data_IF_045960979770
#
_entry.id   IF_045960979770
#
_cell.length_a   1.000
_cell.length_b   1.000
_cell.length_c   1.000
_cell.angle_alpha   90.00
_cell.angle_beta   90.00
_cell.angle_gamma   90.00
#
_symmetry.space_group_name_H-M   'P 1'
#
loop_
_entity.id
_entity.type
_entity.pdbx_description
1 polymer ?
#
# COMPACT_ATOMS: atom_id res chain seq x y z
N UNK A 1 24.85 -6.78 44.83
CA UNK A 1 26.17 -5.92 45.73
C UNK A 1 27.39 -7.04 45.21
N UNK A 2 27.82 -6.40 43.73
CA UNK A 2 29.16 -7.17 42.88
C UNK A 2 30.00 -6.12 42.75
N UNK A 3 30.88 -5.68 43.02
CA UNK A 3 31.90 -4.61 42.17
C UNK A 3 33.25 -5.41 41.63
N UNK A 4 33.11 -5.13 40.60
CA UNK A 4 34.37 -4.95 39.92
C UNK A 4 35.20 -4.18 39.14
N UNK A 5 36.37 -4.06 39.37
CA UNK A 5 37.46 -2.71 39.26
C UNK A 5 37.74 -2.99 37.37
N UNK A 6 37.64 -1.40 37.00
CA UNK A 6 38.70 -1.13 35.91
C UNK A 6 39.20 -1.81 35.82
N UNK A 7 39.65 -1.12 33.97
CA UNK A 7 40.89 -0.90 33.40
C UNK A 7 40.75 0.01 32.20
N UNK A 8 40.96 1.31 31.83
CA UNK A 8 41.38 2.15 30.43
C UNK A 8 42.31 1.94 29.78
N UNK A 9 41.97 1.48 28.92
CA UNK A 9 43.03 1.85 27.56
C UNK A 9 42.85 3.00 26.69
N UNK A 10 44.49 3.26 27.12
CA UNK A 10 44.94 4.90 25.98
C UNK A 10 45.87 4.58 24.73
N UNK A 11 46.22 5.49 24.11
CA UNK A 11 46.66 4.82 22.50
C UNK A 11 48.18 4.92 22.63
N UNK A 12 48.60 3.84 21.73
CA UNK A 12 49.84 3.77 21.27
C UNK A 12 50.11 4.65 19.80
N UNK A 13 50.65 5.44 19.92
CA UNK A 13 51.15 6.54 18.59
C UNK A 13 52.26 5.57 17.88
N UNK A 14 51.97 5.53 16.11
CA UNK A 14 53.51 5.32 15.74
C UNK A 14 53.21 6.30 15.11
N UNK A 15 54.80 6.72 14.88
CA UNK A 15 55.45 7.83 14.04
C UNK A 15 55.49 8.01 12.82
N UNK A 16 55.85 8.87 12.25
CA UNK A 16 56.53 9.58 11.09
C UNK A 16 57.61 9.09 10.40
N UNK A 17 57.62 8.76 9.19
CA UNK A 17 59.34 8.26 8.43
C UNK A 17 59.05 8.55 6.86
N UNK A 18 59.90 9.51 7.11
CA UNK A 18 59.92 10.31 5.57
C UNK A 18 61.25 9.39 5.43
N UNK A 19 60.91 8.99 4.10
CA UNK A 19 61.82 8.97 2.89
C UNK A 19 61.60 9.56 1.44
N UNK A 20 62.80 10.15 1.00
CA UNK A 20 63.19 11.32 -0.01
C UNK A 20 63.51 10.23 -1.30
N UNK A 21 63.62 10.73 -2.47
CA UNK A 21 64.18 10.48 -3.50
C UNK A 21 64.18 9.14 -4.23
N UNK A 22 63.72 9.25 -5.52
CA UNK A 22 63.94 9.08 -6.51
C UNK A 22 63.13 9.43 -7.81
N UNK A 23 63.73 9.84 -8.87
CA UNK A 23 62.94 10.50 -9.95
C UNK A 23 63.44 9.47 -11.13
N UNK A 24 62.48 8.84 -11.58
CA UNK A 24 62.27 7.98 -12.65
C UNK A 24 61.25 8.62 -13.22
N UNK A 25 61.33 8.95 -14.70
CA UNK A 25 60.14 9.02 -15.99
C UNK A 25 59.98 7.65 -16.14
N UNK A 26 58.48 7.45 -16.16
CA UNK A 26 58.12 6.67 -16.32
C UNK A 26 56.85 6.77 -16.89
N UNK A 27 56.69 6.74 -17.87
CA UNK A 27 55.64 6.44 -19.38
C UNK A 27 53.80 5.81 -18.57
N UNK A 28 53.23 7.35 -18.92
CA UNK A 28 51.20 6.83 -18.51
C UNK A 28 50.97 6.00 -19.18
N UNK A 29 50.90 5.04 -18.89
CA UNK A 29 49.93 4.20 -19.96
C UNK A 29 48.94 4.55 -19.53
N UNK A 30 47.75 4.85 -20.20
CA UNK A 30 46.14 5.05 -19.39
C UNK A 30 45.59 3.88 -20.17
N UNK A 31 45.82 2.80 -19.30
CA UNK A 31 44.71 2.02 -19.02
C UNK A 31 43.10 2.04 -18.83
N UNK A 32 42.60 2.36 -19.89
CA UNK A 32 40.63 2.86 -20.18
C UNK A 32 40.86 1.56 -19.50
N UNK A 33 40.35 1.00 -18.36
CA UNK A 33 39.26 -0.03 -18.29
C UNK A 33 37.99 0.32 -18.41
N UNK A 34 37.78 0.06 -19.80
CA UNK A 34 36.10 -0.30 -20.02
C UNK A 34 35.81 -1.46 -19.33
N UNK A 35 34.54 -0.66 -18.27
CA UNK A 35 33.70 -1.97 -17.55
C UNK A 35 32.92 -2.06 -18.61
N UNK A 36 33.08 -3.62 -18.85
CA UNK A 36 31.51 -3.76 -19.61
C UNK A 36 29.65 -3.54 -18.88
N UNK A 37 29.36 -2.73 -19.03
CA UNK A 37 28.37 -2.44 -18.53
C UNK A 37 27.22 -3.42 -19.39
N UNK A 38 27.33 -4.62 -19.11
CA UNK A 38 26.29 -5.78 -19.07
C UNK A 38 25.15 -5.53 -18.79
N UNK A 39 24.27 -4.72 -19.26
CA UNK A 39 22.68 -5.67 -19.28
C UNK A 39 22.38 -4.95 -17.83
N UNK A 40 21.63 -3.39 -18.29
CA UNK A 40 20.96 -3.06 -17.27
C UNK A 40 19.94 -1.82 -17.94
N UNK A 41 21.16 -0.95 -18.43
CA UNK A 41 20.04 -0.15 -19.88
C UNK A 41 18.76 -0.48 -20.18
N UNK A 42 18.66 -1.41 -20.81
CA UNK A 42 17.52 -1.48 -21.45
C UNK A 42 16.20 -1.99 -20.83
N UNK A 43 16.80 -3.03 -19.32
CA UNK A 43 15.21 -2.88 -19.04
C UNK A 43 15.02 -1.78 -18.03
N UNK A 44 15.94 -0.48 -17.75
CA UNK A 44 15.69 0.89 -16.88
C UNK A 44 14.59 1.30 -18.25
N UNK A 45 15.29 1.30 -19.33
CA UNK A 45 14.69 2.30 -20.59
C UNK A 45 13.23 1.96 -21.05
N UNK A 46 13.07 0.75 -21.02
CA UNK A 46 11.64 -0.06 -21.10
C UNK A 46 10.32 0.56 -19.74
N UNK A 47 10.61 0.88 -18.99
CA UNK A 47 10.02 1.34 -17.76
C UNK A 47 9.30 3.07 -18.09
N UNK A 48 9.91 3.81 -19.00
CA UNK A 48 9.39 5.32 -19.69
C UNK A 48 8.72 4.96 -20.30
N UNK A 49 7.78 4.16 -21.25
CA UNK A 49 6.91 4.01 -21.99
C UNK A 49 5.67 3.79 -20.93
N UNK A 50 4.25 4.18 -21.49
CA UNK A 50 2.94 3.90 -21.42
C UNK A 50 2.70 2.97 -21.52
N UNK A 51 1.85 1.96 -21.07
CA UNK A 51 1.14 0.22 -20.99
C UNK A 51 0.13 0.33 -20.63
N UNK A 52 -0.07 -0.84 -20.60
CA UNK A 52 -1.56 -1.35 -19.92
C UNK A 52 -1.10 -2.58 -19.35
N UNK A 53 -1.60 -3.00 -18.70
CA UNK A 53 -1.39 -4.47 -17.67
C UNK A 53 -3.40 -4.78 -17.42
N UNK A 54 -3.66 -5.80 -17.86
CA UNK A 54 -4.86 -6.64 -17.33
C UNK A 54 -4.73 -7.29 -16.05
N UNK A 55 -5.68 -7.65 -15.30
CA UNK A 55 -5.64 -7.53 -13.75
C UNK A 55 -6.14 -8.86 -13.66
N UNK A 56 -5.84 -10.25 -13.06
CA UNK A 56 -6.72 -11.19 -12.39
C UNK A 56 -7.19 -11.14 -10.95
N UNK A 57 -8.41 -11.94 -10.96
CA UNK A 57 -8.99 -11.44 -9.69
C UNK A 57 -8.54 -12.32 -8.60
N UNK A 58 -8.40 -12.14 -7.32
CA UNK A 58 -8.05 -12.78 -6.38
C UNK A 58 -8.51 -12.93 -5.05
N UNK A 59 -9.23 -14.51 -5.03
CA UNK A 59 -9.93 -14.52 -3.45
C UNK A 59 -8.52 -14.89 -1.94
N UNK A 60 -8.85 -13.96 -1.49
CA UNK A 60 -8.08 -13.92 -0.41
C UNK A 60 -9.05 -14.73 0.90
N UNK A 61 -8.78 -15.70 0.99
CA UNK A 61 -9.25 -16.86 2.57
C UNK A 61 -8.50 -16.49 3.46
N UNK A 62 -7.69 -15.74 3.89
CA UNK A 62 -6.96 -15.27 5.23
C UNK A 62 -6.93 -14.04 4.55
N UNK A 63 -8.03 -13.11 5.52
CA UNK A 63 -7.13 -11.68 4.83
C UNK A 63 -6.51 -10.76 5.71
N UNK A 64 -5.63 -10.88 5.13
CA UNK A 64 -4.64 -9.56 5.97
C UNK A 64 -3.76 -8.11 5.45
N UNK A 65 -4.44 -7.85 4.75
CA UNK A 65 -4.69 -6.24 3.78
C UNK A 65 -4.71 -5.02 4.78
N UNK A 66 -4.30 -4.44 5.19
CA UNK A 66 -4.60 -3.74 5.90
C UNK A 66 -5.28 -2.66 5.24
N UNK A 67 -6.68 -2.01 4.88
CA UNK A 67 -7.08 -1.20 4.28
C UNK A 67 -7.04 0.50 5.09
N UNK A 68 -7.41 1.32 4.07
CA UNK A 68 -7.25 2.53 4.92
C UNK A 68 -8.36 3.14 5.21
N UNK A 69 -9.66 2.68 4.48
CA UNK A 69 -11.26 2.88 5.64
C UNK A 69 -11.88 1.88 5.61
N UNK A 70 -11.06 0.36 6.03
CA UNK A 70 -12.10 -0.44 5.78
C UNK A 70 -13.53 -0.29 6.62
N UNK A 71 -14.93 -0.86 5.79
CA UNK A 71 -16.06 -0.80 6.12
C UNK A 71 -16.39 -2.31 6.26
N UNK A 72 -17.53 -2.53 6.95
CA UNK A 72 -18.37 -3.78 6.98
C UNK A 72 -20.12 -3.39 6.63
N UNK A 73 -20.83 -3.95 5.60
CA UNK A 73 -21.94 -3.58 5.07
C UNK A 73 -23.06 -4.64 5.96
N UNK A 74 -24.43 -4.06 5.63
CA UNK A 74 -25.03 -4.92 6.58
C UNK A 74 -25.56 -5.79 4.94
N UNK A 75 -25.70 -7.26 5.36
CA UNK A 75 -25.65 -7.81 4.58
C UNK A 75 -27.30 -8.21 3.29
N UNK A 76 -28.39 -7.29 4.26
CA UNK A 76 -29.60 -7.20 3.94
C UNK A 76 -30.61 -8.36 3.79
N UNK A 77 -30.82 -7.94 2.51
CA UNK A 77 -31.86 -9.03 1.27
C UNK A 77 -30.83 -9.50 0.29
N UNK A 78 -29.19 -9.52 0.24
CA UNK A 78 -28.64 -9.53 -0.63
C UNK A 78 -27.49 -8.79 -1.01
N UNK A 79 -26.91 -9.04 -2.53
CA UNK A 79 -25.21 -8.46 -2.83
C UNK A 79 -26.04 -7.94 -4.19
N UNK A 80 -25.49 -6.40 -4.40
CA UNK A 80 -25.29 -5.84 -5.77
C UNK A 80 -24.40 -5.52 -6.13
N UNK A 81 -24.22 -6.78 -7.40
CA UNK A 81 -22.90 -6.36 -8.45
C UNK A 81 -23.41 -5.73 -9.87
N UNK A 82 -23.01 -4.72 -10.09
CA UNK A 82 -23.93 -3.50 -10.98
C UNK A 82 -23.27 -4.42 -12.32
N UNK A 83 -21.91 -4.53 -12.56
CA UNK A 83 -21.68 -5.33 -13.38
C UNK A 83 -22.01 -6.74 -13.98
N UNK A 84 -22.43 -7.32 -13.12
CA UNK A 84 -23.47 -8.73 -13.39
C UNK A 84 -24.35 -8.85 -14.02
N UNK A 85 -24.70 -9.50 -15.01
CA UNK A 85 -26.34 -9.90 -15.25
C UNK A 85 -27.27 -10.25 -14.61
N UNK A 86 -26.72 -10.98 -13.26
CA UNK A 86 -28.15 -11.30 -12.44
C UNK A 86 -28.21 -9.84 -11.63
N UNK A 87 -29.49 -9.69 -11.52
CA UNK A 87 -29.86 -8.36 -10.85
C UNK A 87 -29.58 -7.94 -9.39
N UNK A 88 -29.43 -9.34 -8.59
CA UNK A 88 -29.01 -9.71 -6.99
C UNK A 88 -28.40 -11.11 -6.83
N UNK A 89 -27.69 -10.90 -6.16
CA UNK A 89 -27.45 -12.24 -5.16
C UNK A 89 -28.11 -12.52 -3.89
N UNK A 90 -28.78 -13.47 -3.85
CA UNK A 90 -30.06 -12.93 -3.19
C UNK A 90 -29.16 -13.65 -1.99
N UNK A 91 -29.18 -13.37 -0.57
CA UNK A 91 -29.07 -13.22 0.81
C UNK A 91 -30.62 -14.05 2.09
N UNK A 92 -30.33 -15.06 2.72
CA UNK A 92 -31.70 -15.15 3.34
C UNK A 92 -31.30 -15.36 5.14
N UNK A 93 -31.70 -15.39 6.05
CA UNK A 93 -31.55 -16.15 7.35
C UNK A 93 -32.32 -17.35 7.24
N UNK A 94 -31.70 -18.08 7.83
CA UNK A 94 -31.59 -19.16 8.09
C UNK A 94 -31.39 -19.85 9.45
N UNK A 95 -32.50 -19.58 10.35
CA UNK A 95 -32.07 -19.45 11.55
C UNK A 95 -30.96 -18.68 12.22
N UNK A 96 -29.74 -19.42 12.30
CA UNK A 96 -28.39 -18.17 13.00
C UNK A 96 -27.46 -18.23 11.54
N UNK A 97 -27.67 -19.08 10.53
CA UNK A 97 -26.33 -19.09 9.85
C UNK A 97 -27.83 -18.07 8.14
N UNK A 98 -26.92 -18.06 7.43
CA UNK A 98 -26.74 -16.86 6.60
C UNK A 98 -26.40 -17.58 4.81
N UNK A 99 -27.80 -17.98 4.63
CA UNK A 99 -28.00 -18.40 3.03
C UNK A 99 -27.67 -17.47 1.80
N UNK A 100 -26.68 -17.84 0.80
CA UNK A 100 -26.50 -16.99 -0.09
C UNK A 100 -26.62 -18.11 -1.22
N UNK A 101 -27.12 -17.22 -1.97
CA UNK A 101 -26.98 -17.43 -3.77
C UNK A 101 -26.17 -16.29 -4.33
N UNK A 102 -24.67 -17.65 -4.99
CA UNK A 102 -23.59 -17.25 -5.00
C UNK A 102 -23.23 -17.06 -6.11
N UNK A 103 -24.40 -17.78 -7.47
CA UNK A 103 -24.79 -17.58 -9.24
C UNK A 103 -25.59 -16.32 -9.69
N UNK A 104 -26.19 -16.04 -8.66
CA UNK A 104 -27.54 -15.34 -9.02
C UNK A 104 -28.66 -15.59 -9.38
N UNK A 105 -28.67 -16.86 -9.46
CA UNK A 105 -29.84 -17.44 -10.13
C UNK A 105 -31.36 -17.70 -9.42
N UNK A 106 -31.23 -16.60 -7.95
CA UNK A 106 -32.28 -16.70 -6.82
C UNK A 106 -32.63 -17.86 -6.21
N UNK A 107 -32.02 -18.90 -6.27
CA UNK A 107 -31.81 -19.92 -5.19
C UNK A 107 -30.27 -19.43 -4.37
N UNK A 108 -30.88 -20.41 -3.21
CA UNK A 108 -29.38 -20.47 -2.29
C UNK A 108 -29.14 -21.46 -1.97
N UNK A 109 -27.58 -21.29 -2.67
CA UNK A 109 -26.94 -22.44 -2.61
C UNK A 109 -25.99 -22.88 -1.47
N UNK A 110 -25.43 -21.74 -0.76
CA UNK A 110 -24.08 -21.90 -0.12
C UNK A 110 -24.42 -21.16 1.45
N UNK A 111 -24.55 -22.05 2.26
CA UNK A 111 -25.01 -21.58 3.81
C UNK A 111 -23.35 -21.10 4.92
N UNK A 112 -23.47 -20.08 5.24
CA UNK A 112 -22.53 -19.58 6.10
C UNK A 112 -22.79 -19.67 7.26
N UNK A 113 -21.93 -20.35 8.14
CA UNK A 113 -22.68 -20.88 9.76
C UNK A 113 -21.55 -20.21 10.61
N UNK A 114 -21.24 -19.82 11.49
CA UNK A 114 -20.93 -19.56 13.02
C UNK A 114 -20.36 -17.97 12.92
N UNK A 115 -19.63 -17.63 13.69
CA UNK A 115 -18.70 -15.92 13.68
C UNK A 115 -18.56 -15.31 12.82
N UNK A 116 -17.85 -16.06 11.73
CA UNK A 116 -17.15 -15.54 10.69
C UNK A 116 -17.56 -16.74 8.69
N UNK A 117 -17.59 -15.98 8.07
CA UNK A 117 -17.81 -16.64 6.76
C UNK A 117 -16.82 -16.48 5.51
N UNK A 118 -16.62 -17.09 4.27
CA UNK A 118 -16.45 -16.00 3.44
C UNK A 118 -17.22 -17.03 2.34
N UNK A 119 -17.62 -16.39 1.02
CA UNK A 119 -18.40 -16.18 0.57
C UNK A 119 -18.27 -15.94 -1.66
N UNK A 120 -18.19 -16.52 -2.26
CA UNK A 120 -17.64 -15.78 -3.67
C UNK A 120 -18.81 -15.81 -4.65
N UNK A 121 -18.93 -14.61 -4.57
CA UNK A 121 -20.03 -14.51 -5.58
C UNK A 121 -19.55 -14.82 -7.14
N UNK A 122 -20.37 -15.61 -8.17
CA UNK A 122 -19.99 -15.86 -9.80
C UNK A 122 -21.10 -15.09 -10.48
N UNK A 123 -20.60 -15.57 -11.73
CA UNK A 123 -21.65 -15.06 -12.59
C UNK A 123 -20.86 -14.35 -13.91
N UNK A 124 -21.62 -13.99 -15.17
CA UNK A 124 -21.15 -13.08 -16.42
C UNK A 124 -21.64 -11.68 -15.88
N UNK A 125 -20.70 -10.72 -16.84
CA UNK A 125 -20.79 -9.42 -16.71
C UNK A 125 -21.69 -9.42 -18.05
N UNK A 126 -22.59 -8.52 -18.23
CA UNK A 126 -22.86 -7.84 -19.16
C UNK A 126 -22.63 -7.92 -20.86
N UNK A 127 -21.31 -7.98 -21.08
CA UNK A 127 -20.32 -8.58 -22.38
C UNK A 127 -20.18 -10.49 -22.27
N UNK A 128 -20.67 -11.08 -21.00
CA UNK A 128 -20.42 -12.94 -21.15
C UNK A 128 -19.67 -12.47 -20.71
N UNK A 129 -18.52 -12.36 -19.92
CA UNK A 129 -17.29 -12.76 -19.23
C UNK A 129 -17.48 -12.99 -18.07
N UNK A 130 -16.55 -14.26 -17.60
CA UNK A 130 -16.95 -14.73 -16.31
C UNK A 130 -16.17 -14.08 -15.01
N UNK A 131 -17.00 -13.72 -14.16
CA UNK A 131 -16.36 -13.03 -12.92
C UNK A 131 -16.40 -13.85 -11.34
N UNK A 132 -15.88 -13.51 -10.90
CA UNK A 132 -15.84 -13.30 -9.48
C UNK A 132 -15.73 -12.39 -8.26
N UNK A 133 -16.18 -12.46 -7.23
CA UNK A 133 -16.09 -11.29 -6.33
C UNK A 133 -16.65 -12.04 -5.09
N UNK A 134 -15.36 -11.64 -3.98
CA UNK A 134 -15.54 -12.66 -2.75
C UNK A 134 -15.66 -11.64 -1.56
N UNK A 135 -16.31 -12.35 -0.58
CA UNK A 135 -17.06 -11.20 0.39
C UNK A 135 -16.61 -12.16 1.69
N UNK A 136 -15.96 -11.58 3.08
CA UNK A 136 -15.70 -12.04 4.22
C UNK A 136 -16.89 -11.40 4.74
N UNK A 137 -17.60 -12.75 5.87
CA UNK A 137 -19.15 -12.44 6.64
C UNK A 137 -18.50 -12.22 7.88
N UNK A 138 -19.09 -11.78 8.83
CA UNK A 138 -19.32 -11.49 9.78
C UNK A 138 -20.53 -11.42 10.60
N UNK A 139 -20.80 -12.38 11.43
CA UNK A 139 -22.19 -12.49 12.05
C UNK A 139 -21.90 -11.47 13.76
N UNK A 140 -21.53 -11.39 14.05
CA UNK A 140 -21.41 -10.60 15.91
C UNK A 140 -21.89 -9.57 15.98
N UNK A 141 -22.11 -8.89 14.91
CA UNK A 141 -23.61 -7.73 15.58
C UNK A 141 -24.42 -7.94 13.87
N UNK A 142 -24.99 -8.68 13.97
CA UNK A 142 -25.78 -9.07 12.48
C UNK A 142 -24.72 -9.13 11.64
N UNK A 143 -25.68 -10.30 10.78
CA UNK A 143 -25.05 -10.66 9.40
C UNK A 143 -24.12 -9.25 8.66
N UNK A 144 -23.15 -9.20 8.42
CA UNK A 144 -22.51 -8.31 7.57
C UNK A 144 -21.43 -8.62 6.93
N UNK A 145 -20.75 -7.59 5.89
CA UNK A 145 -19.75 -7.96 4.56
C UNK A 145 -18.68 -7.01 4.90
N UNK A 146 -17.64 -7.59 4.07
CA UNK A 146 -16.98 -6.65 3.38
C UNK A 146 -16.10 -7.97 2.70
N UNK A 147 -15.14 -6.71 1.43
CA UNK A 147 -14.45 -7.33 0.39
C UNK A 147 -13.28 -8.39 0.77
N UNK A 148 -13.35 -9.33 0.39
CA UNK A 148 -12.50 -10.54 0.76
C UNK A 148 -11.38 -10.91 -0.92
N UNK A 149 -11.34 -10.21 -1.30
CA UNK A 149 -10.52 -10.24 -2.90
C UNK A 149 -9.92 -9.18 -3.53
N UNK A 150 -9.00 -9.10 -4.42
CA UNK A 150 -8.83 -8.03 -5.23
C UNK A 150 -8.06 -8.42 -6.50
N UNK A 151 -8.56 -7.33 -7.60
CA UNK A 151 -7.78 -7.63 -9.18
C UNK A 151 -6.42 -7.29 -8.91
N UNK A 152 -5.55 -8.38 -9.27
CA UNK A 152 -4.33 -8.55 -9.03
C UNK A 152 -3.13 -8.55 -10.27
N UNK A 153 -2.46 -7.81 -10.80
CA UNK A 153 -1.17 -7.63 -11.72
C UNK A 153 -0.26 -7.24 -11.55
N UNK A 154 0.62 -6.79 -12.21
CA UNK A 154 2.07 -6.29 -12.01
C UNK A 154 2.15 -5.33 -13.42
N UNK A 155 3.59 -3.89 -12.84
CA UNK A 155 3.80 -3.17 -13.57
C UNK A 155 5.05 -2.77 -13.41
N UNK A 156 5.81 -3.87 -14.39
CA UNK A 156 7.17 -4.15 -14.34
C UNK A 156 7.45 -5.27 -13.35
N UNK A 157 8.29 -5.02 -12.88
CA UNK A 157 8.83 -6.07 -11.56
C UNK A 157 7.44 -5.55 -9.81
N UNK A 158 6.77 -4.38 -9.98
CA UNK A 158 6.23 -3.99 -8.86
C UNK A 158 4.64 -4.44 -9.04
N UNK A 159 4.35 -5.29 -8.41
CA UNK A 159 2.68 -6.23 -7.87
C UNK A 159 1.74 -4.87 -7.77
N UNK A 160 0.78 -4.66 -8.21
CA UNK A 160 -0.51 -3.82 -8.14
C UNK A 160 -1.42 -4.84 -7.33
N UNK A 161 -2.67 -4.26 -6.42
CA UNK A 161 -3.87 -4.69 -6.19
C UNK A 161 -4.71 -3.53 -5.86
N UNK A 162 -5.92 -3.90 -6.61
CA UNK A 162 -6.89 -3.21 -6.52
C UNK A 162 -8.46 -3.55 -5.91
N UNK A 163 -8.65 -2.77 -4.75
CA UNK A 163 -9.33 -3.26 -4.03
C UNK A 163 -10.97 -2.67 -3.53
N UNK A 164 -11.69 -2.75 -4.25
CA UNK A 164 -13.25 -2.28 -3.86
C UNK A 164 -13.54 -2.43 -2.54
N UNK A 165 -12.98 -1.56 -1.80
CA UNK A 165 -12.92 -1.59 -0.26
C UNK A 165 -14.18 -0.76 0.06
N UNK A 166 -15.43 -0.39 -1.02
CA UNK A 166 -16.85 0.49 -0.62
C UNK A 166 -17.38 -0.82 -0.74
N UNK A 167 -17.55 -2.01 -1.71
CA UNK A 167 -18.36 -3.27 -1.93
C UNK A 167 -19.41 -2.26 -2.79
N UNK A 168 -19.41 -1.72 -3.83
CA UNK A 168 -19.90 -1.57 -4.64
C UNK A 168 -19.92 -2.00 -6.31
N UNK A 169 -19.29 -2.83 -6.36
CA UNK A 169 -18.37 -3.62 -7.51
C UNK A 169 -17.65 -3.07 -8.17
N UNK A 170 -17.16 -1.83 -8.11
CA UNK A 170 -16.32 -1.42 -9.37
C UNK A 170 -14.80 -1.39 -8.26
N UNK A 171 -14.07 -0.86 -9.44
CA UNK A 171 -12.71 -0.77 -8.91
C UNK A 171 -11.65 0.40 -9.28
N UNK A 172 -12.51 1.29 -10.10
CA UNK A 172 -12.77 2.51 -10.21
C UNK A 172 -12.69 4.01 -9.38
N UNK A 173 -13.48 3.64 -8.15
CA UNK A 173 -13.82 4.87 -7.41
C UNK A 173 -12.14 5.34 -6.98
N UNK A 174 -11.74 6.28 -7.63
CA UNK A 174 -10.23 7.21 -7.15
C UNK A 174 -10.87 7.98 -5.63
N UNK A 175 -9.50 7.85 -4.94
CA UNK A 175 -10.00 8.33 -3.30
C UNK A 175 -10.57 7.64 -2.49
N UNK A 176 -11.73 6.84 -2.98
CA UNK A 176 -12.66 5.54 -2.41
C UNK A 176 -12.28 4.04 -2.32
N UNK A 177 -12.20 3.91 -3.34
CA UNK A 177 -11.29 2.68 -3.56
C UNK A 177 -10.29 2.57 -2.49
N UNK A 178 -9.47 1.04 -2.64
CA UNK A 178 -8.04 1.19 -2.14
C UNK A 178 -7.12 0.01 -3.11
N UNK A 179 -5.94 0.43 -2.97
CA UNK A 179 -4.86 0.05 -3.76
C UNK A 179 -3.41 -0.35 -3.14
N UNK A 180 -2.94 -1.66 -3.43
CA UNK A 180 -1.22 -1.62 -2.93
C UNK A 180 -0.15 -2.30 -4.04
N UNK A 181 0.34 -1.05 -3.73
CA UNK A 181 1.26 -1.11 -4.95
C UNK A 181 2.88 -1.60 -3.94
N UNK A 182 3.52 -2.75 -4.65
CA UNK A 182 4.74 -3.71 -4.22
C UNK A 182 4.03 -5.02 -3.19
N UNK A 183 4.99 -5.29 -2.05
CA UNK A 183 4.78 -6.39 -1.62
C UNK A 183 4.18 -5.86 -0.38
N UNK A 184 3.86 -5.23 -0.16
CA UNK A 184 3.60 -4.29 1.39
C UNK A 184 2.09 -4.83 1.47
N UNK A 185 1.34 -4.87 2.54
CA UNK A 185 0.06 -5.67 3.44
C UNK A 185 -0.58 -4.50 3.31
N UNK A 186 -0.52 -3.13 3.36
CA UNK A 186 -1.25 -1.84 4.03
C UNK A 186 -1.39 -1.52 2.36
N UNK A 187 -2.46 -1.25 2.63
CA UNK A 187 -3.50 -0.14 1.20
C UNK A 187 -3.39 1.47 1.35
N UNK A 188 -3.09 1.93 0.67
CA UNK A 188 -4.10 3.45 0.53
C UNK A 188 -4.98 3.95 -0.26
N UNK A 189 -5.65 4.89 -0.40
CA UNK A 189 -7.07 4.58 -1.32
C UNK A 189 -5.82 4.85 -2.54
N UNK A 190 -7.10 4.79 -3.59
CA UNK A 190 -6.84 4.44 -4.89
C UNK A 190 -6.47 6.07 -5.41
N UNK A 191 -5.32 6.14 -5.97
CA UNK A 191 -4.81 7.00 -6.29
C UNK A 191 -4.93 7.26 -8.12
N UNK A 192 -4.72 8.21 -8.48
CA UNK A 192 -4.86 8.77 -9.96
C UNK A 192 -3.26 8.68 -10.46
N UNK A 193 -2.57 8.66 -9.20
CA UNK A 193 -0.74 8.55 -9.43
C UNK A 193 0.15 7.46 -8.43
N UNK A 194 0.88 6.71 -9.13
CA UNK A 194 1.35 5.89 -7.95
C UNK A 194 2.86 5.38 -8.79
N UNK A 195 3.62 5.43 -7.62
CA UNK A 195 5.01 5.40 -7.61
C UNK A 195 5.31 3.62 -7.58
N UNK A 196 5.63 3.25 -8.74
CA UNK A 196 6.71 1.84 -9.25
C UNK A 196 8.04 2.35 -9.52
N UNK A 197 8.37 1.24 -8.78
CA UNK A 197 10.27 1.53 -8.89
C UNK A 197 10.34 2.45 -8.95
N UNK A 198 10.27 2.90 -8.28
CA UNK A 198 10.74 5.06 -7.71
C UNK A 198 10.72 5.56 -8.82
N UNK A 199 9.41 5.72 -9.62
CA UNK A 199 9.15 6.40 -10.80
C UNK A 199 7.48 6.60 -10.85
N UNK A 200 6.93 8.10 -10.97
CA UNK A 200 5.58 8.52 -11.07
C UNK A 200 4.97 7.66 -12.53
N UNK A 201 3.58 6.99 -12.14
CA UNK A 201 3.02 7.03 -13.29
C UNK A 201 1.51 7.54 -13.17
N UNK A 202 0.88 8.45 -13.87
CA UNK A 202 -0.76 8.47 -13.95
C UNK A 202 -1.24 7.11 -14.32
N UNK A 203 -2.53 6.64 -14.19
CA UNK A 203 -3.22 5.65 -14.41
C UNK A 203 -4.82 5.97 -14.50
N UNK A 204 -5.12 4.89 -15.41
CA UNK A 204 -6.67 4.61 -15.45
C UNK A 204 -6.84 3.38 -15.21
N UNK A 205 -8.13 3.54 -14.49
CA UNK A 205 -8.26 1.81 -14.12
C UNK A 205 -9.81 1.51 -14.74
N UNK A 206 -9.95 0.00 -15.49
CA UNK A 206 -10.97 0.11 -16.20
C UNK A 206 -12.24 -0.24 -14.68
N UNK A 207 -13.48 0.12 -15.00
CA UNK A 207 -14.51 0.04 -13.82
C UNK A 207 -14.18 -1.60 -13.24
N UNK A 208 -14.64 -2.87 -13.94
CA UNK A 208 -14.62 -3.96 -13.38
C UNK A 208 -13.19 -4.24 -13.07
N UNK A 209 -12.15 -2.80 -13.01
CA UNK A 209 -10.49 -3.83 -12.44
C UNK A 209 -9.74 -4.54 -13.60
N UNK A 210 -10.50 -5.14 -14.30
CA UNK A 210 -9.48 -5.87 -15.10
C UNK A 210 -8.45 -5.37 -15.68
N UNK A 211 -8.23 -4.05 -16.14
CA UNK A 211 -6.97 -3.58 -16.73
C UNK A 211 -6.44 -2.10 -16.11
N UNK A 212 -5.47 -1.93 -15.75
CA UNK A 212 -5.00 -0.52 -15.39
C UNK A 212 -4.34 -0.11 -16.98
N UNK A 213 -4.47 1.07 -17.30
CA UNK A 213 -3.69 1.96 -18.45
C UNK A 213 -2.80 3.04 -17.39
N UNK A 214 -1.66 3.13 -17.89
CA UNK A 214 -0.28 3.85 -17.11
C UNK A 214 0.33 4.45 -17.92
N UNK A 215 0.81 5.42 -17.87
CA UNK A 215 1.87 6.61 -18.56
C UNK A 215 2.64 6.80 -17.08
N UNK A 216 4.06 7.57 -18.07
CA UNK A 216 4.64 8.44 -16.97
C UNK A 216 3.73 9.41 -16.42
N UNK A 217 4.23 10.25 -15.15
CA UNK A 217 3.46 11.23 -14.74
C UNK A 217 4.50 12.43 -15.24
N UNK A 218 3.42 13.46 -15.49
CA UNK A 218 4.16 14.52 -16.46
C UNK A 218 3.65 15.94 -15.64
N UNK A 219 2.94 15.76 -14.40
CA UNK A 219 2.71 17.20 -13.48
C UNK A 219 3.67 17.66 -12.56
N UNK A 220 3.70 18.37 -11.79
CA UNK A 220 4.55 18.98 -11.08
C UNK A 220 5.04 18.22 -9.87
N UNK A 221 5.85 17.98 -9.87
CA UNK A 221 6.59 16.64 -8.58
C UNK A 221 7.45 17.60 -7.62
N UNK A 222 7.57 16.75 -6.11
CA UNK A 222 7.54 17.16 -5.22
C UNK A 222 8.25 16.00 -3.85
N UNK A 223 9.61 16.27 -3.19
CA UNK A 223 9.88 15.31 -2.62
C UNK A 223 9.36 14.92 -0.80
N UNK A 224 8.79 14.30 -0.67
CA UNK A 224 8.28 14.00 0.85
C UNK A 224 9.24 13.09 1.80
N UNK A 225 9.64 13.71 2.77
CA UNK A 225 10.43 12.95 3.84
C UNK A 225 9.32 12.55 5.01
N UNK A 226 8.91 11.34 5.29
CA UNK A 226 8.18 10.81 6.37
C UNK A 226 8.99 10.44 7.51
N UNK A 227 10.44 9.92 7.50
CA UNK A 227 11.25 9.32 8.56
C UNK A 227 12.27 10.53 8.80
N UNK A 228 12.59 11.76 8.66
CA UNK A 228 14.35 12.03 8.70
C UNK A 228 13.98 13.16 10.59
N UNK A 229 12.60 13.38 10.47
CA UNK A 229 12.08 13.92 11.85
C UNK A 229 10.84 13.20 12.47
N UNK A 230 11.24 11.96 12.55
CA UNK A 230 10.14 10.59 13.03
C UNK A 230 11.39 10.62 14.22
N UNK A 231 11.23 10.66 15.19
CA UNK A 231 12.25 10.34 16.45
C UNK A 231 11.49 9.67 17.40
N UNK A 232 11.66 8.09 16.93
CA UNK A 232 11.60 6.94 17.93
C UNK A 232 12.00 5.80 17.39
N UNK A 233 12.49 4.74 18.25
CA UNK A 233 12.89 3.52 18.10
C UNK A 233 11.76 2.65 17.35
N UNK A 234 11.01 2.71 17.05
CA UNK A 234 9.85 2.22 16.35
C UNK A 234 9.63 2.36 15.11
N UNK A 235 9.78 1.07 14.68
CA UNK A 235 9.23 1.33 12.72
C UNK A 235 8.32 1.41 12.52
N UNK A 236 8.17 2.73 11.65
CA UNK A 236 7.12 3.50 10.94
C UNK A 236 6.33 1.71 9.57
N UNK A 237 5.38 1.56 10.34
CA UNK A 237 5.02 -0.17 9.52
C UNK A 237 4.11 0.26 8.85
N UNK A 238 3.30 1.49 9.05
CA UNK A 238 1.90 1.85 8.06
C UNK A 238 1.96 3.55 8.14
N UNK A 239 2.05 4.16 6.75
CA UNK A 239 2.13 5.45 6.94
C UNK A 239 0.40 5.89 5.74
N UNK A 240 -0.24 5.92 5.54
CA UNK A 240 -1.35 6.40 4.74
C UNK A 240 -1.13 8.31 4.53
N UNK A 241 -0.82 8.52 3.23
CA UNK A 241 -1.47 10.35 3.20
C UNK A 241 -2.26 10.31 2.12
N UNK A 242 -3.14 11.51 2.20
CA UNK A 242 -3.98 11.53 1.29
C UNK A 242 -4.08 13.09 0.69
N UNK A 243 -4.02 13.62 -0.57
CA UNK A 243 -4.23 14.64 -0.90
C UNK A 243 -5.52 15.14 -0.49
N UNK A 244 -5.26 17.01 -0.11
CA UNK A 244 -6.91 17.28 -0.07
C UNK A 244 -7.89 17.31 -1.10
N UNK A 245 -7.59 16.93 -2.59
CA UNK A 245 -8.13 17.11 -3.40
C UNK A 245 -8.98 15.74 -3.69
N UNK A 246 -8.32 15.08 -2.51
CA UNK A 246 -8.96 13.70 -3.10
C UNK A 246 -7.93 12.39 -3.75
N UNK A 247 -7.11 13.00 -5.12
CA UNK A 247 -6.71 12.41 -5.97
C UNK A 247 -5.49 11.60 -5.67
N UNK A 248 -4.81 11.98 -5.09
CA UNK A 248 -3.32 10.76 -4.49
C UNK A 248 -3.69 10.47 -3.16
N UNK A 249 -2.93 9.38 -3.25
CA UNK A 249 -2.60 8.76 -2.07
C UNK A 249 -1.60 7.87 -1.74
N UNK A 250 -1.26 7.72 -1.25
CA UNK A 250 0.41 6.94 -1.02
C UNK A 250 0.15 6.10 0.16
N UNK A 251 0.78 4.90 0.43
CA UNK A 251 1.43 3.80 1.92
C UNK A 251 2.73 4.39 1.80
N UNK A 252 3.57 5.05 2.84
CA UNK A 252 4.85 5.04 2.27
C UNK A 252 5.68 4.86 3.94
N UNK A 253 5.25 2.90 3.90
CA UNK A 253 6.34 2.90 5.25
C UNK A 253 7.19 2.17 4.78
N UNK A 254 7.95 1.93 5.35
CA UNK A 254 9.37 1.03 4.73
C UNK A 254 10.64 2.34 4.10
N UNK A 255 10.16 3.65 3.47
CA UNK A 255 10.43 4.43 2.77
C UNK A 255 12.15 5.21 4.01
N UNK A 256 13.06 4.92 3.34
CA UNK A 256 14.23 5.70 3.84
C UNK A 256 14.53 6.57 3.61
N UNK A 257 13.73 7.63 3.16
CA UNK A 257 14.63 8.91 2.80
C UNK A 257 13.02 9.58 2.21
N UNK A 258 13.38 10.67 2.20
CA UNK A 258 12.46 11.70 0.76
C UNK A 258 12.37 11.05 -0.72
N UNK A 259 11.05 10.91 -1.27
CA UNK A 259 10.04 9.86 -1.64
C UNK A 259 9.27 11.04 -3.02
N UNK A 260 9.37 10.96 -4.17
CA UNK A 260 8.83 11.55 -4.85
C UNK A 260 7.04 11.40 -5.05
N UNK A 261 6.20 12.81 -4.63
CA UNK A 261 4.47 12.38 -5.04
C UNK A 261 4.25 13.85 -5.72
N UNK A 262 3.72 13.89 -6.05
CA UNK A 262 2.60 15.07 -6.96
C UNK A 262 3.00 16.01 -6.17
N UNK A 263 3.17 17.33 -6.69
CA UNK A 263 2.83 18.88 -5.84
C UNK A 263 1.38 19.36 -5.52
N UNK A 264 1.45 18.91 -4.13
CA UNK A 264 0.27 19.06 -3.85
C UNK A 264 0.24 20.09 -2.06
N UNK A 265 -1.30 19.52 -2.01
CA UNK A 265 -1.63 19.32 -0.05
C UNK A 265 -1.99 18.23 0.07
N UNK A 266 -1.03 18.27 1.24
CA UNK A 266 -1.70 16.62 1.75
C UNK A 266 -1.91 16.65 3.35
N UNK A 267 -2.12 15.52 3.94
CA UNK A 267 -2.57 15.32 5.33
C UNK A 267 -1.88 13.54 5.54
N UNK A 268 -1.76 13.69 6.59
CA UNK A 268 -1.42 12.17 7.07
C UNK A 268 -3.15 11.83 7.51
N UNK A 269 -3.20 10.70 6.63
CA UNK A 269 -4.63 9.81 7.40
C UNK A 269 -4.88 8.39 8.20
N UNK A 270 -3.41 8.02 7.99
CA UNK A 270 -3.27 7.15 9.57
C UNK A 270 -2.10 6.65 9.24
N UNK A 271 -1.40 5.82 10.09
CA UNK A 271 -0.19 5.14 10.55
C UNK A 271 -0.33 4.24 11.60
N UNK A 272 1.01 3.49 11.35
CA UNK A 272 1.47 2.81 12.81
C UNK A 272 2.73 2.67 12.86
N UNK A 273 3.16 2.40 13.82
CA UNK A 273 4.25 2.17 14.67
C UNK A 273 4.44 0.51 15.45
N UNK A 274 5.39 0.21 14.78
CA UNK A 274 6.03 -0.73 15.68
C UNK A 274 6.85 -1.01 16.04
N UNK A 275 7.37 -1.37 17.67
CA UNK A 275 7.95 -0.99 18.47
C UNK A 275 7.90 -3.09 19.13
N UNK A 276 9.03 -4.14 18.24
CA UNK A 276 8.74 -5.69 18.88
C UNK A 276 7.71 -6.06 18.60
N UNK A 277 6.85 -6.66 19.24
CA UNK A 277 5.22 -7.37 19.41
C UNK A 277 4.24 -6.04 19.48
N UNK A 278 4.77 -4.65 20.64
CA UNK A 278 4.00 -3.76 20.65
C UNK A 278 3.34 -2.44 18.94
N UNK A 279 2.39 -2.62 19.10
CA UNK A 279 1.65 -1.73 18.01
C UNK A 279 0.95 -0.21 18.50
N UNK A 280 1.49 0.53 17.79
CA UNK A 280 0.77 2.10 18.16
C UNK A 280 -0.11 2.72 16.94
N UNK A 281 -1.06 2.87 17.01
CA UNK A 281 -1.89 3.39 15.69
C UNK A 281 -2.08 5.09 15.78
N UNK A 282 -1.33 5.43 14.96
CA UNK A 282 -1.36 6.91 14.73
C UNK A 282 -2.62 7.39 13.73
N UNK A 283 -3.18 8.36 14.03
CA UNK A 283 -4.64 8.82 13.64
C UNK A 283 -4.28 10.38 13.29
N UNK A 284 -4.97 10.55 12.49
CA UNK A 284 -4.53 12.01 11.83
C UNK A 284 -5.47 13.21 13.10
N UNK A 285 -5.95 12.91 13.58
CA UNK A 285 -7.14 13.45 14.45
C UNK A 285 -7.10 15.41 13.85
N UNK A 286 -6.54 16.39 14.42
CA UNK A 286 -6.38 17.53 14.52
C UNK A 286 -5.21 18.10 13.79
N UNK A 287 -4.12 16.97 13.34
CA UNK A 287 -2.90 17.59 12.22
C UNK A 287 -3.72 18.65 11.35
N UNK A 288 -2.77 19.44 11.17
CA UNK A 288 -2.83 20.20 9.48
C UNK A 288 -2.68 19.36 8.71
N UNK A 289 -3.12 20.18 7.73
CA UNK A 289 -2.57 19.70 5.88
C UNK A 289 -0.90 20.36 6.28
N UNK A 290 -0.09 20.10 4.91
CA UNK A 290 0.99 20.46 4.96
C UNK A 290 1.03 20.27 3.00
N UNK A 291 1.63 21.61 2.34
CA UNK A 291 1.77 21.54 1.55
C UNK A 291 3.20 20.84 0.76
N UNK A 292 3.76 20.32 -0.34
CA UNK A 292 4.66 19.71 -1.23
C UNK A 292 4.81 20.17 -1.84
N UNK A 293 5.70 21.22 -2.20
CA UNK A 293 6.27 22.24 -3.35
C UNK A 293 6.58 21.46 -4.60
N UNK A 294 6.44 22.10 -6.01
CA UNK A 294 7.55 21.61 -7.53
C UNK A 294 9.07 21.87 -6.73
N UNK A 295 9.66 20.59 -7.09
CA UNK A 295 11.28 20.21 -7.19
C UNK A 295 11.83 20.90 -5.23
N UNK A 296 10.49 21.08 -5.00
CA UNK A 296 11.32 21.09 -3.14
C UNK A 296 10.98 19.64 -2.24
N UNK A 297 11.62 19.78 -1.25
CA UNK A 297 11.25 18.75 -0.37
C UNK A 297 10.98 18.79 0.95
N UNK A 298 9.81 18.04 1.16
CA UNK A 298 9.08 18.74 2.62
C UNK A 298 9.26 17.78 3.73
N UNK A 299 9.82 17.99 4.46
CA UNK A 299 9.98 17.07 5.96
C UNK A 299 8.86 17.04 6.32
N UNK A 300 7.54 16.02 6.56
CA UNK A 300 6.55 15.81 7.75
C UNK A 300 7.74 16.20 8.87
N UNK A 301 6.75 17.02 9.79
CA UNK A 301 6.56 17.09 11.15
C UNK A 301 5.88 16.25 12.17
N UNK A 302 6.46 15.39 12.72
CA UNK A 302 5.30 14.23 13.58
C UNK A 302 5.47 14.73 14.77
N UNK A 303 3.69 15.80 14.83
CA UNK A 303 2.89 15.82 16.20
C UNK A 303 4.05 16.70 16.89
N UNK A 304 2.83 17.64 18.21
CA UNK A 304 3.27 18.06 19.44
C UNK A 304 3.69 16.93 20.06
N UNK A 305 3.95 17.50 21.72
CA UNK A 305 4.07 16.41 23.04
C UNK A 305 2.72 14.90 22.72
N UNK A 306 3.17 13.79 22.90
CA UNK A 306 2.27 12.35 22.86
C UNK A 306 1.78 12.39 24.20
N UNK A 307 0.45 12.26 24.37
CA UNK A 307 -0.44 11.89 25.57
C UNK A 307 -0.86 10.21 25.19
N UNK A 308 -0.20 9.46 26.00
CA UNK A 308 -0.19 8.17 26.18
C UNK A 308 -1.33 8.06 27.11
N UNK A 309 -2.59 7.39 26.67
CA UNK A 309 -3.79 6.90 27.66
C UNK A 309 -3.89 5.82 27.70
N UNK A 310 -3.16 4.83 28.41
CA UNK A 310 -3.49 2.79 29.02
C UNK A 310 -5.19 3.11 29.17
N UNK A 311 -5.72 2.40 28.29
CA UNK A 311 -7.09 1.71 29.07
C UNK A 311 -6.40 0.18 29.30
N UNK A 312 -6.93 -0.24 30.64
CA UNK A 312 -6.68 -1.49 30.75
C UNK A 312 -7.59 -2.28 30.93
N UNK A 313 -8.13 -2.99 30.12
CA UNK A 313 -9.29 -4.35 30.11
C UNK A 313 -8.66 -4.99 31.66
N UNK A 314 -9.43 -5.34 32.49
CA UNK A 314 -9.02 -6.33 33.12
C UNK A 314 -10.01 -7.75 32.95
N UNK A 315 -8.63 -8.59 33.04
CA UNK A 315 -9.66 -9.98 32.49
C UNK A 315 -10.44 -10.61 33.93
#
# INVERSE_FOLDING_TARGET
>A
MVQRFVRPIHPTAWTTGRIAGALRAGVVLTLAWTVPTLGNDAELSAMASKGSVDLDYRIYRDWSIELPAERFDKVGDGFAIPFSQADKYVARLEGTALGVDTDGDGEVDVRAEGEKGLVALRGQTDSGRPFKYALRLDSSRGWRYTVSGAMVGRIGATKIQLIDQNNNGRYDDFGEDAMVVGRGRSASFLSHVIRVDDQLYAIDVSPDGSRVDYRPFDGPVGRLDVISKLDTKAKLAVLVIRSLDGRHSFELSGEKGAVEVPAGTYALHSGKLALGPTRVSVRAGRSKSFRVSADETRSLAWGGPLRIEYQYQKE
#
